data_IF_354970089990
#
_entry.id   IF_354970089990
#
_cell.length_a   1.000
_cell.length_b   1.000
_cell.length_c   1.000
_cell.angle_alpha   90.00
_cell.angle_beta   90.00
_cell.angle_gamma   90.00
#
_symmetry.space_group_name_H-M   'P 1'
#
loop_
_entity.id
_entity.type
_entity.pdbx_description
1 polymer ?
#
# COMPACT_ATOMS: atom_id res chain seq x y z
N UNK A 1 8.10 25.98 9.82
CA UNK A 1 7.49 26.66 10.58
C UNK A 1 6.60 27.26 10.75
N UNK A 2 5.27 26.87 10.03
CA UNK A 2 4.44 27.99 9.17
C UNK A 2 4.24 29.48 10.94
N UNK A 3 4.07 30.63 9.88
CA UNK A 3 3.90 31.50 11.21
C UNK A 3 2.52 31.16 11.75
N UNK A 4 2.08 31.13 13.17
CA UNK A 4 0.88 30.98 13.35
C UNK A 4 0.40 32.33 13.52
N UNK A 5 -0.95 32.37 12.73
CA UNK A 5 -2.07 33.74 12.61
C UNK A 5 -3.04 33.53 13.73
N UNK A 6 -3.55 34.98 13.83
CA UNK A 6 -5.15 34.50 14.78
C UNK A 6 -6.18 34.13 14.12
N UNK A 7 -6.31 34.81 12.19
CA UNK A 7 -7.23 33.90 11.49
C UNK A 7 -7.09 32.41 11.92
N UNK A 8 -5.99 32.25 11.52
CA UNK A 8 -5.82 30.27 11.85
C UNK A 8 -6.34 30.34 13.37
N UNK A 9 -6.00 30.61 14.17
CA UNK A 9 -6.60 30.01 15.69
C UNK A 9 -8.15 29.96 15.82
N UNK A 10 -8.62 31.19 14.90
CA UNK A 10 -10.02 31.53 15.05
C UNK A 10 -10.97 30.19 13.77
N UNK A 11 -10.00 29.47 12.98
CA UNK A 11 -10.31 28.78 11.77
C UNK A 11 -10.46 27.28 12.71
N UNK A 12 -9.74 27.06 13.42
CA UNK A 12 -9.06 25.81 14.61
C UNK A 12 -10.41 25.95 15.17
N UNK A 13 -10.65 26.95 16.16
CA UNK A 13 -12.18 27.32 17.07
C UNK A 13 -13.25 26.84 16.50
N UNK A 14 -13.40 27.37 15.12
CA UNK A 14 -14.90 27.42 14.80
C UNK A 14 -15.02 25.69 14.24
N UNK A 15 -13.83 25.30 13.61
CA UNK A 15 -13.75 23.40 13.40
C UNK A 15 -13.90 23.16 14.77
N UNK A 16 -13.58 22.70 15.79
CA UNK A 16 -13.30 21.99 16.41
C UNK A 16 -13.86 22.13 17.72
N UNK A 17 -14.31 23.34 18.15
CA UNK A 17 -15.06 23.92 19.50
C UNK A 17 -16.47 23.26 19.44
N UNK A 18 -16.73 22.19 20.13
CA UNK A 18 -18.05 21.72 19.96
C UNK A 18 -19.11 22.96 20.47
N UNK A 19 -19.02 23.19 21.22
CA UNK A 19 -20.31 24.54 21.37
C UNK A 19 -20.52 25.83 20.34
N UNK A 20 -21.68 26.32 20.73
CA UNK A 20 -21.62 27.32 19.93
C UNK A 20 -21.12 28.60 20.48
N UNK A 21 -21.41 28.75 21.89
CA UNK A 21 -21.22 29.56 22.83
C UNK A 21 -19.67 29.46 22.70
N UNK A 22 -18.99 28.27 22.73
CA UNK A 22 -17.55 28.70 22.66
C UNK A 22 -16.97 29.15 21.26
N UNK A 23 -17.65 28.75 19.90
CA UNK A 23 -17.42 29.62 18.73
C UNK A 23 -17.35 30.75 18.45
N UNK A 24 -18.71 31.66 18.96
CA UNK A 24 -18.84 32.77 19.29
C UNK A 24 -18.01 33.99 19.83
N UNK A 25 -17.67 33.16 21.10
CA UNK A 25 -16.83 33.77 21.87
C UNK A 25 -15.27 33.46 21.26
N UNK A 26 -14.79 32.55 20.73
CA UNK A 26 -13.26 32.46 20.21
C UNK A 26 -12.69 31.47 21.14
N UNK A 27 -13.22 30.73 22.16
CA UNK A 27 -12.67 29.74 23.03
C UNK A 27 -12.61 28.59 22.19
N UNK A 28 -11.59 27.89 22.66
CA UNK A 28 -11.31 26.36 22.24
C UNK A 28 -11.23 25.70 23.94
N UNK A 29 -12.38 24.43 24.21
CA UNK A 29 -12.66 24.27 25.41
C UNK A 29 -11.90 22.59 25.38
N UNK A 30 -12.13 21.74 26.22
CA UNK A 30 -10.99 20.72 26.59
C UNK A 30 -11.51 19.92 25.40
N UNK A 31 -12.76 19.96 25.40
CA UNK A 31 -13.49 18.63 24.38
C UNK A 31 -12.78 18.75 22.36
N UNK A 32 -12.74 20.23 22.39
CA UNK A 32 -12.14 21.17 21.24
C UNK A 32 -10.92 21.01 20.90
N UNK A 33 -10.34 20.97 21.73
CA UNK A 33 -8.57 20.96 21.97
C UNK A 33 -7.84 19.24 21.45
N UNK A 34 -9.21 18.31 22.37
CA UNK A 34 -8.69 16.97 22.27
C UNK A 34 -8.58 16.89 21.19
N UNK A 35 -9.86 17.19 19.95
CA UNK A 35 -10.26 16.88 19.59
C UNK A 35 -9.61 17.51 17.96
N UNK A 36 -8.89 18.80 17.98
CA UNK A 36 -8.14 19.07 17.12
C UNK A 36 -6.72 18.84 17.15
N UNK A 37 -6.16 18.24 18.27
CA UNK A 37 -4.72 17.41 18.43
C UNK A 37 -5.08 16.02 18.34
N UNK A 38 -6.11 15.54 18.06
CA UNK A 38 -6.26 14.34 17.30
C UNK A 38 -6.68 14.27 15.73
N UNK A 39 -6.53 15.33 15.39
CA UNK A 39 -7.31 15.64 14.23
C UNK A 39 -5.79 15.39 13.26
N UNK A 40 -5.68 15.21 11.96
CA UNK A 40 -4.77 15.15 10.75
C UNK A 40 -4.25 16.35 10.82
N UNK A 41 -4.39 17.43 10.95
CA UNK A 41 -3.79 18.34 11.05
C UNK A 41 -2.79 18.76 12.12
N UNK A 42 -2.56 17.71 13.41
CA UNK A 42 -1.81 17.29 14.00
C UNK A 42 -1.02 16.04 13.94
N UNK A 43 -1.32 15.61 12.91
CA UNK A 43 -0.91 14.34 13.20
C UNK A 43 0.62 14.44 12.61
N UNK A 44 1.69 13.44 12.78
CA UNK A 44 3.05 13.63 13.14
C UNK A 44 3.35 13.11 11.60
N UNK A 45 3.09 12.79 11.06
CA UNK A 45 2.76 12.42 9.69
C UNK A 45 2.70 13.66 8.99
N UNK A 46 3.40 13.96 8.09
CA UNK A 46 3.77 15.38 7.26
C UNK A 46 2.48 14.89 5.81
N UNK A 47 1.38 15.83 5.93
CA UNK A 47 0.54 15.91 4.97
C UNK A 47 1.67 15.70 3.60
N UNK A 48 1.87 16.75 3.18
CA UNK A 48 2.85 16.54 1.86
C UNK A 48 3.53 15.21 1.58
N UNK A 49 3.70 14.34 2.44
CA UNK A 49 3.91 13.22 2.29
C UNK A 49 2.80 12.04 1.85
N UNK A 50 2.05 12.01 2.25
CA UNK A 50 0.79 11.35 2.19
C UNK A 50 0.36 11.11 0.86
N UNK A 51 0.56 11.95 -0.26
CA UNK A 51 0.74 12.20 -1.82
C UNK A 51 2.38 11.84 -2.25
N UNK A 52 2.18 11.67 -3.66
CA UNK A 52 3.40 11.55 -4.72
C UNK A 52 3.84 13.05 -4.15
N UNK A 53 5.30 13.01 -3.16
CA UNK A 53 6.07 14.53 -3.34
C UNK A 53 7.57 14.41 -3.94
N UNK A 54 7.77 12.82 -4.57
CA UNK A 54 9.23 13.51 -4.67
C UNK A 54 9.16 13.25 -6.47
N UNK A 55 10.08 13.43 -7.14
CA UNK A 55 10.62 13.34 -8.50
C UNK A 55 10.50 11.90 -8.78
N UNK A 56 9.43 11.41 -9.62
CA UNK A 56 9.42 10.41 -9.97
C UNK A 56 9.56 10.00 -11.82
N UNK A 57 10.31 11.02 -12.11
CA UNK A 57 10.84 11.06 -13.45
C UNK A 57 12.51 10.24 -13.37
N UNK A 58 12.97 10.42 -13.01
CA UNK A 58 14.49 9.52 -12.64
C UNK A 58 14.40 8.23 -13.07
N UNK A 59 15.87 7.18 -13.19
CA UNK A 59 15.67 6.10 -13.34
C UNK A 59 14.97 5.49 -12.25
N UNK A 60 14.44 4.11 -12.61
CA UNK A 60 14.14 3.22 -11.29
C UNK A 60 15.11 3.06 -10.23
N UNK A 61 16.11 2.79 -10.72
CA UNK A 61 17.45 2.30 -10.12
C UNK A 61 17.71 3.50 -8.84
N UNK A 62 17.09 4.56 -8.92
CA UNK A 62 17.28 5.73 -7.94
C UNK A 62 16.29 5.73 -6.57
N UNK A 63 15.10 4.65 -6.69
CA UNK A 63 13.82 4.51 -5.92
C UNK A 63 14.20 3.17 -4.47
N UNK A 64 13.57 2.93 -3.93
CA UNK A 64 13.29 1.97 -3.07
C UNK A 64 12.05 1.47 -3.60
N UNK A 65 12.12 0.33 -4.03
CA UNK A 65 11.05 -0.79 -4.00
C UNK A 65 10.23 -1.10 -3.17
N UNK A 66 9.21 -1.02 -2.93
CA UNK A 66 8.55 -2.49 -2.00
C UNK A 66 8.00 -3.46 -2.51
N UNK A 67 8.82 -4.48 -2.18
CA UNK A 67 8.91 -5.97 -2.75
C UNK A 67 8.53 -6.34 -1.44
N UNK A 68 7.94 -7.48 -1.84
CA UNK A 68 7.24 -9.17 -1.30
C UNK A 68 8.75 -9.95 -2.08
N UNK A 69 8.67 -10.88 -0.87
CA UNK A 69 9.25 -12.55 -1.29
C UNK A 69 8.85 -13.64 -1.12
N UNK A 70 8.57 -14.88 -1.92
CA UNK A 70 7.74 -15.74 -2.03
C UNK A 70 6.25 -14.85 -1.47
N UNK A 71 5.53 -14.11 -2.33
CA UNK A 71 4.32 -14.05 -2.28
C UNK A 71 3.14 -14.25 -2.21
N UNK A 72 3.03 -15.59 -2.81
CA UNK A 72 2.18 -17.08 -2.55
C UNK A 72 2.14 -17.06 -0.91
N UNK A 73 2.65 -17.23 -0.40
CA UNK A 73 2.87 -17.56 1.47
C UNK A 73 2.73 -16.80 1.95
N UNK A 74 1.20 -17.59 3.07
CA UNK A 74 0.32 -16.58 4.24
C UNK A 74 1.56 -16.40 5.32
N UNK A 75 2.33 -17.93 5.75
CA UNK A 75 3.00 -17.97 6.66
C UNK A 75 4.47 -18.82 6.89
N UNK A 76 5.35 -20.16 7.11
CA UNK A 76 6.35 -20.80 6.83
C UNK A 76 6.44 -20.96 5.81
N UNK A 77 8.14 -21.06 5.35
CA UNK A 77 8.31 -21.22 4.02
C UNK A 77 8.63 -22.63 3.96
N UNK A 78 8.09 -24.03 4.68
CA UNK A 78 8.39 -25.55 4.61
C UNK A 78 6.98 -25.74 4.42
N UNK A 79 5.86 -25.78 5.23
CA UNK A 79 4.44 -26.32 5.40
C UNK A 79 3.85 -24.81 5.19
N UNK A 80 3.66 -23.65 5.15
CA UNK A 80 2.35 -23.23 5.08
C UNK A 80 1.88 -22.74 4.20
N UNK A 81 0.76 -22.18 4.09
CA UNK A 81 -0.29 -22.38 2.94
C UNK A 81 -0.17 -21.51 1.99
N UNK A 82 0.00 -21.69 0.64
CA UNK A 82 -0.07 -20.79 -0.31
C UNK A 82 -1.62 -20.40 -0.56
N UNK A 83 -1.56 -19.20 -0.91
CA UNK A 83 -2.58 -18.49 -1.77
C UNK A 83 -2.92 -17.35 -2.17
N UNK A 84 -3.58 -17.12 -3.30
CA UNK A 84 -3.99 -15.93 -4.00
C UNK A 84 -3.61 -14.73 -3.20
N UNK A 85 -4.54 -14.42 -1.91
CA UNK A 85 -4.73 -13.26 -1.24
C UNK A 85 -3.26 -13.05 -0.27
N UNK A 86 -2.46 -13.41 -0.55
CA UNK A 86 -1.24 -13.16 -0.76
C UNK A 86 -0.83 -11.81 -1.44
N UNK A 87 -0.94 -12.27 -2.60
CA UNK A 87 -0.91 -11.12 -4.11
C UNK A 87 -1.75 -10.36 -3.67
N UNK A 88 -2.97 -10.03 -3.05
CA UNK A 88 -3.93 -9.25 -3.04
C UNK A 88 -3.40 -8.25 -1.72
N UNK A 89 -3.30 -9.23 -0.71
CA UNK A 89 -2.81 -8.14 0.31
C UNK A 89 -1.67 -7.09 -0.06
N UNK A 90 -0.72 -7.71 -0.40
CA UNK A 90 0.71 -7.26 -0.96
C UNK A 90 0.28 -5.77 -1.89
N UNK A 91 -0.77 -6.19 -2.80
CA UNK A 91 -0.83 -5.12 -4.05
C UNK A 91 -1.77 -3.69 -2.76
N UNK A 92 -2.56 -4.37 -2.16
CA UNK A 92 -3.38 -3.43 -1.33
C UNK A 92 -2.56 -2.92 -0.50
N UNK A 93 -1.28 -2.77 -0.13
CA UNK A 93 -0.85 -2.48 1.09
C UNK A 93 0.71 -1.46 0.11
N UNK A 94 0.50 -1.58 -1.50
CA UNK A 94 1.15 -0.98 -2.31
C UNK A 94 2.96 -1.81 -2.40
N UNK A 95 2.80 -2.69 -2.07
CA UNK A 95 4.24 -3.26 -3.01
C UNK A 95 4.05 -3.32 -4.38
N UNK A 96 5.25 -3.00 -5.15
CA UNK A 96 5.30 -3.08 -6.90
C UNK A 96 6.40 -4.03 -6.91
N UNK A 97 6.87 -4.79 -6.35
CA UNK A 97 7.42 -6.38 -6.88
C UNK A 97 7.28 -7.38 -6.34
N UNK A 98 6.55 -8.39 -7.25
CA UNK A 98 5.97 -10.00 -6.63
C UNK A 98 6.45 -10.75 -6.87
N UNK A 99 6.97 -11.68 -5.66
CA UNK A 99 7.54 -13.06 -6.96
C UNK A 99 6.21 -14.38 -6.93
N UNK A 100 6.44 -14.91 -7.79
CA UNK A 100 5.52 -15.98 -8.76
C UNK A 100 7.22 -17.07 -8.83
N UNK A 101 7.08 -18.10 -8.12
CA UNK A 101 7.85 -19.83 -8.24
C UNK A 101 6.88 -20.44 -9.25
N UNK A 102 7.22 -20.27 -10.22
CA UNK A 102 6.03 -21.02 -11.31
C UNK A 102 6.39 -22.44 -11.16
N UNK A 103 5.89 -23.46 -11.40
CA UNK A 103 5.97 -24.96 -11.86
C UNK A 103 5.16 -25.12 -12.55
N UNK A 104 5.64 -26.72 -13.15
CA UNK A 104 4.28 -27.56 -14.14
C UNK A 104 3.41 -28.43 -13.33
N UNK A 105 2.20 -27.75 -13.79
CA UNK A 105 1.36 -28.38 -12.63
C UNK A 105 0.89 -29.21 -13.85
N UNK A 106 -0.57 -30.25 -12.81
CA UNK A 106 -1.50 -30.94 -13.67
C UNK A 106 -2.43 -30.63 -14.98
N UNK A 107 -2.27 -31.72 -15.90
CA UNK A 107 -2.86 -31.02 -17.37
C UNK A 107 -2.45 -30.09 -18.12
N UNK A 108 -0.86 -29.73 -17.75
CA UNK A 108 -0.15 -28.93 -18.63
C UNK A 108 0.30 -27.55 -17.83
N UNK A 109 -1.40 -26.85 -16.50
CA UNK A 109 -1.43 -26.07 -16.29
C UNK A 109 0.20 -25.54 -15.31
N UNK A 110 0.35 -24.03 -15.10
CA UNK A 110 1.33 -23.73 -14.36
C UNK A 110 0.63 -23.63 -13.11
N UNK A 111 1.44 -23.88 -12.02
CA UNK A 111 1.20 -24.04 -10.55
C UNK A 111 1.93 -23.01 -9.99
N UNK A 112 1.54 -22.52 -8.83
CA UNK A 112 2.63 -21.79 -8.06
C UNK A 112 2.75 -22.03 -6.51
N UNK A 113 4.14 -22.60 -5.88
CA UNK A 113 4.31 -22.80 -4.43
C UNK A 113 5.80 -23.06 -4.33
N UNK A 114 6.29 -22.96 -2.93
CA UNK A 114 7.61 -23.10 -2.52
C UNK A 114 8.33 -24.62 -3.32
N UNK A 115 9.13 -24.52 -4.12
CA UNK A 115 9.80 -25.57 -4.62
C UNK A 115 9.98 -26.75 -3.28
N UNK A 116 10.06 -27.82 -3.70
CA UNK A 116 10.59 -29.14 -2.87
C UNK A 116 10.51 -28.76 -1.45
N UNK A 117 9.22 -28.20 -1.14
CA UNK A 117 8.62 -28.08 0.45
C UNK A 117 7.35 -28.97 0.24
N UNK A 118 6.07 -28.95 1.40
CA UNK A 118 4.87 -29.04 1.70
C UNK A 118 4.45 -28.18 2.13
N UNK A 119 4.59 -26.71 1.25
CA UNK A 119 3.75 -25.49 0.80
C UNK A 119 2.23 -25.96 0.31
N UNK A 120 1.23 -25.58 0.56
CA UNK A 120 0.30 -25.51 -0.47
C UNK A 120 0.01 -24.98 -1.90
N UNK A 121 -0.33 -25.33 -3.17
CA UNK A 121 -0.48 -24.97 -4.80
C UNK A 121 -1.65 -24.43 -4.75
N UNK A 122 -1.05 -23.11 -5.52
CA UNK A 122 -2.20 -22.73 -6.00
C UNK A 122 -1.96 -22.37 -7.75
N UNK A 123 -3.36 -22.29 -8.42
CA UNK A 123 -3.02 -21.88 -9.60
C UNK A 123 -2.54 -20.47 -9.86
N UNK A 124 -1.32 -21.10 -11.17
CA UNK A 124 -1.09 -19.40 -11.89
C UNK A 124 -2.35 -18.61 -12.36
N UNK A 125 -3.02 -19.45 -12.81
CA UNK A 125 -3.65 -18.01 -13.43
C UNK A 125 -4.47 -17.68 -12.93
N UNK A 126 -5.11 -18.03 -11.71
CA UNK A 126 -5.94 -17.08 -10.39
C UNK A 126 -4.82 -16.04 -9.95
N UNK A 127 -3.52 -16.11 -9.91
CA UNK A 127 -2.93 -15.67 -9.40
C UNK A 127 -2.57 -14.25 -10.49
N UNK A 128 -2.36 -14.71 -11.62
CA UNK A 128 -2.54 -13.91 -12.83
C UNK A 128 -3.62 -12.80 -13.00
N UNK A 129 -4.78 -13.36 -13.03
CA UNK A 129 -5.88 -12.56 -12.55
C UNK A 129 -6.61 -11.60 -11.35
N UNK A 130 -5.39 -12.20 -10.24
CA UNK A 130 -5.51 -11.52 -9.22
C UNK A 130 -4.83 -10.27 -9.29
N UNK A 131 -3.76 -10.37 -9.79
CA UNK A 131 -2.78 -9.27 -9.99
C UNK A 131 -2.88 -8.12 -11.06
N UNK A 132 -3.99 -8.98 -12.10
CA UNK A 132 -4.67 -7.96 -12.88
C UNK A 132 -5.97 -6.98 -12.58
N UNK A 133 -6.47 -7.79 -11.36
CA UNK A 133 -7.55 -6.79 -10.84
C UNK A 133 -6.88 -5.72 -9.80
N UNK A 134 -5.98 -6.22 -9.42
CA UNK A 134 -5.42 -5.47 -8.45
C UNK A 134 -4.12 -4.76 -8.61
N UNK A 135 -3.19 -4.74 -9.20
CA UNK A 135 -2.41 -4.54 -9.63
C UNK A 135 -2.04 -2.41 -9.35
N UNK A 136 -2.75 -2.38 -10.15
CA UNK A 136 -2.97 -0.51 -9.60
C UNK A 136 -3.80 -0.38 -9.37
N UNK A 137 -4.86 -0.76 -8.15
CA UNK A 137 -5.44 -0.34 -6.95
C UNK A 137 -4.94 0.67 -6.16
N UNK A 138 -3.76 0.88 -5.59
CA UNK A 138 -3.25 1.47 -4.74
C UNK A 138 -2.50 2.36 -5.53
N UNK A 139 -1.96 1.64 -6.05
CA UNK A 139 -0.28 3.25 -7.12
C UNK A 139 -0.37 2.70 -8.73
N UNK A 140 -0.58 3.44 -9.35
CA UNK A 140 -0.24 3.65 -10.60
C UNK A 140 1.20 3.52 -11.20
N UNK A 141 2.07 2.89 -10.61
CA UNK A 141 3.23 3.01 -10.72
C UNK A 141 3.81 1.43 -11.04
N UNK A 142 4.77 1.16 -11.89
CA UNK A 142 5.16 -0.42 -12.83
C UNK A 142 5.30 -0.96 -11.64
N UNK A 143 4.30 -2.50 -12.21
CA UNK A 143 4.58 -3.60 -10.77
C UNK A 143 5.70 -4.72 -11.56
N UNK A 144 6.51 -4.73 -10.82
CA UNK A 144 7.65 -5.82 -11.02
C UNK A 144 7.16 -7.41 -10.81
N UNK A 145 7.09 -8.39 -11.56
CA UNK A 145 7.09 -9.87 -10.90
C UNK A 145 8.30 -10.45 -11.34
N UNK A 146 8.62 -11.10 -10.26
CA UNK A 146 9.86 -11.93 -10.65
C UNK A 146 9.60 -13.42 -10.27
N UNK A 147 10.54 -14.37 -11.02
CA UNK A 147 10.47 -15.56 -10.62
C UNK A 147 12.05 -15.74 -10.56
N UNK A 148 12.10 -16.68 -9.26
CA UNK A 148 13.17 -17.15 -8.57
C UNK A 148 14.70 -16.81 -9.34
N UNK A 149 14.62 -16.65 -10.37
CA UNK A 149 16.20 -16.04 -11.57
C UNK A 149 15.87 -14.84 -12.63
N UNK A 150 14.60 -14.38 -12.50
CA UNK A 150 14.03 -13.12 -13.98
C UNK A 150 13.21 -12.52 -13.47
N UNK A 151 13.45 -11.52 -13.75
CA UNK A 151 12.71 -10.38 -13.48
C UNK A 151 11.71 -10.22 -14.63
N UNK A 152 10.49 -10.46 -14.78
CA UNK A 152 9.23 -9.75 -15.59
C UNK A 152 8.78 -8.11 -15.28
N UNK A 153 8.66 -8.23 -16.62
CA UNK A 153 7.97 -6.14 -16.39
C UNK A 153 6.54 -6.45 -16.59
N UNK A 154 5.88 -6.32 -16.13
CA UNK A 154 4.53 -5.71 -15.95
C UNK A 154 4.43 -4.03 -16.58
N UNK A 155 4.61 -3.91 -17.93
CA UNK A 155 4.24 -2.53 -18.17
C UNK A 155 2.28 -2.62 -18.08
N UNK A 156 2.48 -1.20 -17.51
CA UNK A 156 0.72 -1.12 -17.62
C UNK A 156 0.18 -1.28 -19.25
N UNK A 157 -0.38 -2.08 -19.28
CA UNK A 157 -1.05 -2.14 -20.73
C UNK A 157 -2.55 -1.55 -20.68
N UNK A 158 -2.27 -0.56 -20.76
CA UNK A 158 -3.43 0.32 -21.11
C UNK A 158 -2.92 1.18 -22.41
N UNK A 159 -3.82 1.12 -23.30
CA UNK A 159 -3.65 2.00 -24.73
C UNK A 159 -4.73 3.27 -24.10
#
# INVERSE_FOLDING_TARGET
>A
MQRVTKERCLEIISRFEPTKEGREKGHLGIDGFTAYLLSEECDIFDEEHKEVCQDMTQSFTHYFISTSHNTYLLEDQLKGPSSVDGYISALKKGCRCLELDCWDGPNDEPIIYHGHTLTSKISFQAVIEAINEHAFSKSEYVLYITNQNLIFLLLNIEE
#
